data_IF_694604305943
#
_entry.id   IF_694604305943
#
_cell.length_a   1.000
_cell.length_b   1.000
_cell.length_c   1.000
_cell.angle_alpha   90.00
_cell.angle_beta   90.00
_cell.angle_gamma   90.00
#
_symmetry.space_group_name_H-M   'P 1'
#
loop_
_entity.id
_entity.type
_entity.pdbx_description
1 polymer ?
#
# COMPACT_ATOMS: atom_id res chain seq x y z
N UNK A 1 -22.95 -29.81 18.32
CA UNK A 1 -22.84 -28.93 17.17
C UNK A 1 -22.28 -27.73 17.69
N UNK A 2 -21.06 -26.98 17.19
CA UNK A 2 -20.21 -26.02 17.99
C UNK A 2 -20.94 -24.63 17.34
N UNK A 3 -21.77 -23.81 18.29
CA UNK A 3 -22.64 -23.02 17.99
C UNK A 3 -21.67 -21.54 16.90
N UNK A 4 -21.43 -21.86 16.12
CA UNK A 4 -21.70 -20.60 15.52
C UNK A 4 -21.79 -19.74 15.73
N UNK A 5 -23.39 -19.31 16.04
CA UNK A 5 -24.07 -18.50 17.09
C UNK A 5 -23.32 -18.02 18.08
N UNK A 6 -22.61 -18.59 18.70
CA UNK A 6 -22.17 -17.61 19.36
C UNK A 6 -20.93 -16.55 19.25
N UNK A 7 -20.37 -17.41 18.35
CA UNK A 7 -18.66 -16.34 17.69
C UNK A 7 -19.91 -14.96 16.69
N UNK A 8 -21.02 -15.75 16.05
CA UNK A 8 -20.96 -14.65 15.48
C UNK A 8 -21.83 -13.00 15.80
N UNK A 9 -22.47 -13.68 17.25
CA UNK A 9 -23.50 -12.86 18.21
C UNK A 9 -21.71 -12.11 18.73
N UNK A 10 -20.86 -12.43 18.90
CA UNK A 10 -19.84 -11.78 19.87
C UNK A 10 -18.93 -11.03 18.35
N UNK A 11 -19.10 -11.38 17.49
CA UNK A 11 -18.55 -10.63 16.26
C UNK A 11 -19.75 -9.14 16.03
N UNK A 12 -21.14 -9.29 16.07
CA UNK A 12 -21.50 -8.43 15.64
C UNK A 12 -21.38 -7.46 17.15
N UNK A 13 -21.60 -8.09 18.19
CA UNK A 13 -21.32 -7.11 19.65
C UNK A 13 -20.41 -6.56 19.90
N UNK A 14 -18.99 -6.90 19.11
CA UNK A 14 -17.74 -6.50 18.47
C UNK A 14 -17.95 -5.15 18.30
N UNK A 15 -18.69 -5.40 16.80
CA UNK A 15 -18.52 -4.10 16.05
C UNK A 15 -19.18 -3.02 16.61
N UNK A 16 -20.57 -3.53 17.46
CA UNK A 16 -21.20 -2.19 17.81
C UNK A 16 -20.57 -1.87 19.17
N UNK A 17 -19.81 -2.36 19.50
CA UNK A 17 -19.01 -1.91 20.82
C UNK A 17 -17.55 -0.95 19.99
N UNK A 18 -17.14 -1.48 19.11
CA UNK A 18 -15.99 -0.31 18.15
C UNK A 18 -16.49 0.68 17.98
N UNK A 19 -17.76 0.90 17.31
CA UNK A 19 -18.29 1.85 16.51
C UNK A 19 -19.06 2.92 18.11
N UNK A 20 -19.11 2.51 19.04
CA UNK A 20 -19.43 3.03 20.10
C UNK A 20 -17.96 3.72 21.05
N UNK A 21 -17.25 2.97 20.62
CA UNK A 21 -15.99 3.51 21.08
C UNK A 21 -15.49 4.58 20.47
N UNK A 22 -15.46 4.59 18.86
CA UNK A 22 -15.18 5.41 17.76
C UNK A 22 -15.96 6.64 18.14
N UNK A 23 -16.96 6.66 18.48
CA UNK A 23 -17.56 7.54 18.55
C UNK A 23 -17.83 8.66 19.74
N UNK A 24 -16.99 8.00 20.93
CA UNK A 24 -16.91 8.62 22.07
C UNK A 24 -15.46 9.10 22.14
N UNK A 25 -14.76 8.97 20.88
CA UNK A 25 -13.29 9.34 20.94
C UNK A 25 -12.10 8.53 20.87
N UNK A 26 -12.45 7.18 21.08
CA UNK A 26 -11.10 6.43 20.28
C UNK A 26 -11.94 5.80 19.12
N UNK A 27 -11.05 7.17 17.91
CA UNK A 27 -10.84 6.73 16.96
C UNK A 27 -9.71 7.34 16.36
N UNK A 28 -9.59 6.81 15.12
CA UNK A 28 -8.50 7.21 14.09
C UNK A 28 -8.12 8.48 13.61
N UNK A 29 -9.17 9.73 13.80
CA UNK A 29 -8.95 10.98 13.84
C UNK A 29 -7.89 11.28 14.33
N UNK A 30 -6.70 12.51 13.29
CA UNK A 30 -5.52 12.78 13.95
C UNK A 30 -5.43 14.10 12.83
N UNK A 31 -5.06 15.34 13.61
CA UNK A 31 -5.31 16.25 12.91
C UNK A 31 -4.35 16.72 11.63
N UNK A 32 -3.16 16.15 12.12
CA UNK A 32 -1.92 16.00 10.88
C UNK A 32 -1.78 15.57 9.92
N UNK A 33 -2.65 13.57 9.90
CA UNK A 33 -2.51 13.32 8.89
C UNK A 33 -3.93 13.35 8.05
N UNK A 34 -5.12 14.36 8.72
CA UNK A 34 -6.24 15.03 7.94
C UNK A 34 -5.70 15.94 6.92
N UNK A 35 -4.33 16.48 6.54
CA UNK A 35 -4.60 17.31 6.23
C UNK A 35 -2.94 17.60 5.53
N UNK A 36 -2.44 16.28 5.64
CA UNK A 36 -0.44 16.14 5.30
C UNK A 36 -0.75 14.44 5.34
N UNK A 37 -0.01 13.86 4.25
CA UNK A 37 0.32 12.39 3.99
C UNK A 37 0.97 12.07 5.42
N UNK A 38 0.77 11.08 5.81
CA UNK A 38 1.49 10.14 6.25
C UNK A 38 3.38 10.09 6.65
N UNK A 39 3.54 10.24 5.18
CA UNK A 39 5.16 10.06 4.99
C UNK A 39 5.16 11.79 4.42
N UNK A 40 4.76 12.69 4.72
CA UNK A 40 5.28 14.08 3.80
C UNK A 40 6.62 14.10 4.90
N UNK A 41 7.73 14.07 3.89
CA UNK A 41 8.98 14.61 4.92
C UNK A 41 8.86 15.75 5.36
N UNK A 42 9.16 16.72 4.23
CA UNK A 42 9.51 18.03 4.54
C UNK A 42 8.26 18.89 5.01
N UNK A 43 6.89 18.65 4.86
CA UNK A 43 5.52 19.75 5.31
C UNK A 43 5.01 19.18 6.85
N UNK A 44 5.38 17.85 6.85
CA UNK A 44 4.90 17.15 8.26
C UNK A 44 5.79 17.37 9.27
N UNK A 45 6.86 16.00 9.04
CA UNK A 45 8.06 15.97 9.74
C UNK A 45 8.80 16.62 9.85
N UNK A 46 9.68 17.38 9.46
CA UNK A 46 10.96 18.25 9.16
C UNK A 46 10.26 19.73 9.64
N UNK A 47 9.33 20.13 9.91
CA UNK A 47 8.11 21.14 10.25
C UNK A 47 8.17 21.04 11.61
N UNK A 48 7.32 19.67 12.31
CA UNK A 48 6.65 19.18 13.32
C UNK A 48 8.15 19.71 14.29
N UNK A 49 9.05 18.50 13.81
CA UNK A 49 10.44 18.35 14.33
C UNK A 49 10.66 20.13 15.12
N UNK A 50 10.68 20.69 13.95
CA UNK A 50 11.60 22.13 14.35
C UNK A 50 11.10 22.91 15.07
N UNK A 51 9.17 22.86 15.14
CA UNK A 51 8.49 23.73 16.24
C UNK A 51 8.99 23.00 17.65
N UNK A 52 9.26 22.19 17.69
CA UNK A 52 9.75 21.65 18.97
C UNK A 52 10.96 21.77 19.13
N UNK A 53 11.98 21.69 18.39
CA UNK A 53 13.47 22.06 18.69
C UNK A 53 13.67 23.59 18.77
N UNK A 54 13.11 24.63 18.32
CA UNK A 54 13.26 25.49 18.51
C UNK A 54 13.00 26.50 19.52
N UNK A 55 13.68 26.97 20.46
CA UNK A 55 13.94 27.44 21.53
C UNK A 55 13.06 28.46 21.68
N UNK A 56 12.85 29.56 20.63
CA UNK A 56 12.33 30.52 20.16
C UNK A 56 10.80 30.02 19.39
N UNK A 57 10.21 28.77 19.50
CA UNK A 57 8.90 28.24 19.20
C UNK A 57 7.92 28.49 19.75
N UNK A 58 6.57 28.48 19.15
CA UNK A 58 5.08 28.58 19.55
C UNK A 58 4.47 27.63 20.81
N UNK A 59 5.06 26.58 21.17
CA UNK A 59 5.78 25.94 22.48
C UNK A 59 5.74 26.75 24.11
N UNK A 60 6.51 28.15 23.89
CA UNK A 60 6.71 28.57 25.10
C UNK A 60 7.67 27.84 25.91
N UNK A 61 8.53 26.54 25.79
CA UNK A 61 8.83 25.67 26.54
C UNK A 61 10.57 25.96 26.56
N UNK A 62 10.80 27.44 25.83
CA UNK A 62 12.50 27.58 25.93
C UNK A 62 12.88 26.47 25.55
N UNK A 63 14.08 25.87 26.18
CA UNK A 63 15.12 24.84 25.35
C UNK A 63 14.77 23.99 25.84
N UNK A 64 13.85 23.40 26.40
CA UNK A 64 13.41 21.99 27.26
C UNK A 64 13.67 20.90 26.52
N UNK A 65 12.91 21.14 25.31
CA UNK A 65 12.64 20.28 24.25
C UNK A 65 13.84 19.68 23.49
N UNK A 66 14.85 21.02 23.15
CA UNK A 66 16.06 20.73 22.67
C UNK A 66 17.02 20.04 23.97
N UNK A 67 16.70 20.31 24.86
CA UNK A 67 17.97 19.55 25.99
C UNK A 67 17.76 18.09 25.96
N UNK A 68 16.11 17.60 25.59
CA UNK A 68 15.75 16.43 25.82
C UNK A 68 15.92 15.78 24.30
N UNK A 69 16.07 16.23 23.65
CA UNK A 69 16.48 15.95 22.18
C UNK A 69 18.22 15.45 22.33
N UNK A 70 18.92 16.35 22.90
CA UNK A 70 20.05 16.17 23.05
C UNK A 70 20.67 14.85 23.97
N UNK A 71 19.75 14.81 24.89
CA UNK A 71 19.75 13.78 25.85
C UNK A 71 19.51 12.81 25.58
N UNK A 72 18.14 12.60 24.49
CA UNK A 72 17.75 11.24 23.92
C UNK A 72 19.08 10.99 23.09
N UNK A 73 19.67 11.61 22.24
CA UNK A 73 21.04 11.08 21.34
C UNK A 73 22.25 10.73 21.71
N UNK A 74 22.38 11.58 23.28
CA UNK A 74 23.69 11.00 23.79
C UNK A 74 24.35 12.10 23.84
N UNK A 75 24.29 13.65 23.47
CA UNK A 75 25.08 14.77 23.14
C UNK A 75 24.52 16.02 24.10
N UNK A 76 24.31 15.68 25.44
CA UNK A 76 23.51 16.93 26.31
C UNK A 76 24.61 17.81 25.98
N UNK A 77 25.70 17.90 26.72
CA UNK A 77 26.61 19.01 26.42
C UNK A 77 27.49 19.43 24.83
N UNK A 78 26.36 19.45 23.55
CA UNK A 78 26.95 19.38 22.78
C UNK A 78 26.95 20.86 22.16
N UNK A 79 26.32 21.51 22.49
CA UNK A 79 25.62 22.96 22.39
C UNK A 79 25.60 24.00 23.45
N UNK A 80 25.99 25.15 23.22
CA UNK A 80 25.65 26.21 24.14
C UNK A 80 24.46 26.58 23.95
N UNK A 81 23.28 26.16 24.68
CA UNK A 81 21.80 26.55 24.32
C UNK A 81 21.46 28.00 24.94
N UNK A 82 22.45 28.44 25.14
CA UNK A 82 21.94 30.10 25.34
C UNK A 82 22.21 31.36 23.80
N UNK A 83 23.38 30.39 22.92
CA UNK A 83 23.21 31.25 21.60
C UNK A 83 22.62 30.44 20.90
N UNK A 84 21.93 29.00 20.87
CA UNK A 84 21.59 28.51 20.10
C UNK A 84 20.63 28.97 18.76
N UNK A 85 20.48 28.41 17.89
CA UNK A 85 19.70 28.93 16.34
C UNK A 85 19.07 27.69 15.89
N UNK A 86 17.41 27.29 15.26
CA UNK A 86 18.03 26.25 15.22
C UNK A 86 16.84 27.00 13.63
N UNK A 87 17.13 26.24 12.62
CA UNK A 87 17.00 26.37 11.19
C UNK A 87 16.57 25.05 10.21
N UNK A 88 15.21 25.67 9.70
CA UNK A 88 14.57 24.37 9.03
C UNK A 88 14.67 25.22 7.25
N UNK A 89 14.87 23.83 6.59
CA UNK A 89 14.19 24.30 4.91
C UNK A 89 15.39 25.48 4.76
N UNK A 90 16.55 25.20 4.92
CA UNK A 90 17.36 26.37 4.71
C UNK A 90 18.17 25.98 3.87
N UNK A 91 18.24 27.23 2.83
CA UNK A 91 18.88 27.10 1.01
C UNK A 91 19.70 28.51 1.49
N UNK A 92 21.07 28.49 1.83
CA UNK A 92 21.93 29.25 1.45
C UNK A 92 22.09 30.12 0.19
N UNK A 93 22.31 29.37 -1.18
CA UNK A 93 22.70 30.06 -2.28
C UNK A 93 21.32 30.05 -3.27
N UNK A 94 20.27 29.95 -2.70
CA UNK A 94 18.80 29.87 -3.28
C UNK A 94 18.60 28.98 -4.07
N UNK A 95 19.41 28.13 -4.37
CA UNK A 95 19.34 27.06 -5.42
C UNK A 95 19.17 25.65 -4.72
N UNK A 96 18.23 24.68 -4.92
CA UNK A 96 18.14 23.60 -4.51
C UNK A 96 18.70 22.64 -3.37
N UNK A 97 19.34 23.07 -2.67
CA UNK A 97 20.08 22.61 -1.23
C UNK A 97 19.43 22.99 0.26
N UNK A 98 17.84 22.17 -0.23
CA UNK A 98 17.30 22.40 1.27
C UNK A 98 17.94 21.68 2.59
N UNK A 99 18.32 21.66 3.84
CA UNK A 99 18.80 21.33 4.71
C UNK A 99 17.72 21.49 5.63
N UNK A 100 17.37 20.44 5.69
CA UNK A 100 15.79 19.68 6.44
C UNK A 100 16.03 20.58 7.66
N UNK A 101 16.95 20.27 8.65
CA UNK A 101 16.77 20.87 9.65
C UNK A 101 18.26 21.12 9.95
N UNK A 102 18.59 22.53 10.38
CA UNK A 102 20.34 22.78 11.06
C UNK A 102 20.13 23.94 12.56
N UNK A 103 20.83 23.10 13.52
CA UNK A 103 21.10 23.35 14.72
C UNK A 103 22.27 23.74 15.23
N UNK A 104 22.36 25.03 15.63
CA UNK A 104 23.95 25.81 15.80
C UNK A 104 23.67 26.71 16.75
N UNK A 105 25.02 26.65 17.55
CA UNK A 105 25.71 27.87 18.69
C UNK A 105 26.38 28.92 18.52
N UNK A 106 26.85 28.86 16.73
CA UNK A 106 27.53 29.14 15.95
C UNK A 106 29.05 29.11 16.73
N UNK A 107 29.72 28.28 17.21
CA UNK A 107 30.88 27.61 17.13
C UNK A 107 30.39 25.97 16.65
N UNK A 108 29.58 25.21 17.52
CA UNK A 108 28.86 23.45 16.72
C UNK A 108 27.91 23.48 16.68
N UNK A 109 27.51 22.29 15.74
CA UNK A 109 26.42 22.25 14.64
C UNK A 109 25.99 20.80 14.73
N UNK A 110 24.58 20.60 14.70
CA UNK A 110 23.37 19.13 14.36
C UNK A 110 23.41 19.57 12.88
N UNK A 111 23.44 18.78 11.91
CA UNK A 111 22.80 18.57 10.94
C UNK A 111 21.86 17.64 10.55
N UNK A 112 20.61 17.48 10.69
CA UNK A 112 19.67 16.68 10.58
C UNK A 112 18.75 16.62 8.83
N UNK A 113 19.40 15.25 8.77
CA UNK A 113 18.41 15.15 6.77
C UNK A 113 17.24 14.04 7.52
N UNK A 114 15.65 14.25 6.47
CA UNK A 114 14.67 13.64 7.16
C UNK A 114 14.46 12.62 6.08
N UNK A 115 14.60 11.14 6.35
CA UNK A 115 13.89 10.25 5.28
C UNK A 115 12.98 9.26 5.78
N UNK A 116 12.05 9.48 5.33
CA UNK A 116 11.17 8.10 5.88
C UNK A 116 10.99 7.63 4.20
N UNK A 117 10.79 7.83 3.20
CA UNK A 117 10.60 7.11 1.84
C UNK A 117 11.00 7.46 1.18
N UNK A 118 11.39 8.83 0.90
CA UNK A 118 12.13 9.62 -0.12
C UNK A 118 13.79 8.90 -0.54
N UNK A 119 14.17 8.35 -1.89
CA UNK A 119 15.46 8.48 -2.43
C UNK A 119 16.67 9.49 -1.58
N UNK A 120 17.58 9.00 -1.11
CA UNK A 120 18.75 10.02 -1.62
C UNK A 120 18.84 11.39 -2.66
N UNK A 121 19.05 12.41 -1.96
CA UNK A 121 19.75 13.14 -3.70
C UNK A 121 21.21 12.93 -3.87
N UNK A 122 21.31 13.79 -5.07
CA UNK A 122 22.84 13.49 -5.15
C UNK A 122 23.87 14.10 -4.69
N UNK A 123 24.70 13.46 -3.70
CA UNK A 123 25.86 14.44 -2.87
C UNK A 123 25.25 15.22 -2.02
N UNK A 124 24.20 14.98 -1.57
CA UNK A 124 23.36 15.52 -0.66
C UNK A 124 24.18 15.76 0.64
N UNK A 125 24.54 15.11 1.28
CA UNK A 125 25.56 14.78 2.71
C UNK A 125 27.29 16.05 2.15
N UNK A 126 27.41 15.56 1.61
CA UNK A 126 29.06 16.81 1.26
C UNK A 126 28.52 17.68 0.74
N UNK A 127 27.35 18.33 -0.05
CA UNK A 127 26.52 19.49 0.10
C UNK A 127 26.69 20.48 1.34
N UNK A 128 25.41 19.97 2.09
CA UNK A 128 25.37 20.44 3.23
C UNK A 128 26.49 20.38 4.43
N UNK A 129 27.54 19.87 4.01
CA UNK A 129 28.83 19.67 5.09
C UNK A 129 29.46 21.32 4.28
N UNK A 130 29.54 21.38 2.88
CA UNK A 130 30.55 22.40 2.30
C UNK A 130 29.45 23.45 2.85
N UNK A 131 28.84 23.33 2.60
CA UNK A 131 27.41 25.19 3.05
C UNK A 131 27.31 25.45 4.59
N UNK A 132 27.66 24.45 5.29
CA UNK A 132 28.03 25.00 6.84
C UNK A 132 29.54 25.19 7.18
N UNK A 133 29.97 25.35 5.75
CA UNK A 133 31.43 24.76 6.28
C UNK A 133 32.33 24.40 6.86
N UNK A 134 31.76 22.75 7.48
CA UNK A 134 31.89 21.54 7.69
C UNK A 134 32.93 21.06 7.02
N UNK A 135 33.88 20.82 6.41
CA UNK A 135 34.53 20.67 5.25
C UNK A 135 36.16 20.35 6.00
N UNK A 136 36.33 20.73 6.93
CA UNK A 136 38.35 20.61 7.58
C UNK A 136 38.36 19.89 8.84
N UNK A 137 39.19 18.64 8.42
CA UNK A 137 39.31 17.62 9.01
C UNK A 137 39.71 18.47 10.96
N UNK A 138 40.62 19.12 10.87
CA UNK A 138 40.34 19.87 12.16
C UNK A 138 39.33 20.82 12.81
N UNK A 139 38.22 20.43 12.31
CA UNK A 139 36.75 21.09 13.01
C UNK A 139 35.92 20.07 12.63
N UNK A 140 36.20 18.39 12.44
CA UNK A 140 35.27 17.57 12.42
C UNK A 140 34.43 16.92 13.98
N UNK A 141 35.68 17.87 15.28
CA UNK A 141 34.55 17.26 16.50
C UNK A 141 33.39 18.51 17.07
N UNK A 142 33.14 19.27 15.68
CA UNK A 142 32.08 20.55 16.09
C UNK A 142 31.13 20.19 14.95
N UNK A 143 30.91 18.87 14.81
CA UNK A 143 29.74 18.92 13.46
C UNK A 143 29.40 17.61 13.56
N UNK A 144 28.10 17.58 14.11
CA UNK A 144 27.40 16.25 13.72
C UNK A 144 25.99 16.12 12.69
N UNK A 145 26.53 15.07 12.28
CA UNK A 145 25.30 14.91 11.10
C UNK A 145 24.40 13.61 11.78
N UNK A 146 23.07 13.85 11.55
CA UNK A 146 22.13 13.10 11.77
C UNK A 146 20.98 12.52 10.82
N UNK A 147 21.50 11.11 10.62
CA UNK A 147 20.28 10.82 9.41
C UNK A 147 19.03 10.15 9.86
N UNK A 148 18.04 10.91 10.03
CA UNK A 148 16.80 10.36 11.00
C UNK A 148 15.88 9.60 9.86
N UNK A 149 15.85 8.48 9.70
CA UNK A 149 15.05 7.48 8.93
C UNK A 149 14.53 6.47 9.73
N UNK A 150 13.79 5.59 8.82
CA UNK A 150 12.73 4.95 9.06
C UNK A 150 13.90 3.00 9.44
N UNK A 151 14.70 2.84 8.51
CA UNK A 151 15.48 1.32 8.38
C UNK A 151 16.78 1.50 8.29
N UNK A 152 16.97 2.44 7.62
CA UNK A 152 18.63 3.07 7.00
C UNK A 152 19.22 3.51 7.78
N UNK A 153 20.71 2.46 7.66
CA UNK A 153 21.62 2.63 8.47
C UNK A 153 22.54 3.87 8.31
N UNK A 154 22.52 4.37 7.26
CA UNK A 154 23.50 4.65 6.33
C UNK A 154 23.07 5.85 4.85
N UNK A 155 23.08 6.94 4.79
CA UNK A 155 22.59 7.38 3.14
C UNK A 155 22.99 6.34 2.24
N UNK A 156 22.95 6.29 1.18
CA UNK A 156 23.37 5.88 -0.39
C UNK A 156 24.53 6.44 -0.41
N UNK A 157 25.49 5.69 -1.64
CA UNK A 157 26.59 6.01 -1.77
C UNK A 157 26.57 7.29 -2.90
N UNK A 158 25.38 7.55 -3.47
CA UNK A 158 24.83 8.55 -4.42
C UNK A 158 24.63 9.78 -3.68
N UNK A 159 24.07 10.05 -2.10
CA UNK A 159 23.60 10.64 -1.09
C UNK A 159 24.81 10.74 -0.97
N UNK A 160 25.62 9.99 -0.28
CA UNK A 160 27.12 10.57 0.37
C UNK A 160 28.32 11.53 -0.47
N UNK A 161 27.92 11.74 -2.01
CA UNK A 161 29.04 12.36 -2.35
C UNK A 161 30.52 11.98 -2.52
N UNK A 162 30.51 10.80 -2.37
CA UNK A 162 32.71 10.43 -1.88
C UNK A 162 33.14 10.42 -0.48
N UNK A 163 31.83 11.13 0.09
CA UNK A 163 32.08 10.47 1.87
C UNK A 163 32.08 8.75 1.92
N UNK A 164 32.47 8.65 2.80
CA UNK A 164 31.84 7.53 3.42
C UNK A 164 31.56 7.22 5.46
N UNK A 165 30.77 6.36 5.80
CA UNK A 165 30.08 6.62 6.90
C UNK A 165 31.30 5.48 7.68
N UNK A 166 31.88 5.52 8.65
CA UNK A 166 32.75 4.84 9.70
C UNK A 166 31.96 4.82 10.75
N UNK A 167 30.73 3.45 10.53
CA UNK A 167 30.34 3.15 11.82
C UNK A 167 31.27 2.64 13.36
N UNK A 168 31.99 2.00 12.64
CA UNK A 168 32.94 1.53 14.14
C UNK A 168 33.12 2.85 14.92
N UNK A 169 33.37 4.18 14.55
CA UNK A 169 33.87 5.45 15.00
C UNK A 169 33.03 6.36 15.12
N UNK A 170 31.90 6.41 14.63
CA UNK A 170 30.50 7.05 14.04
C UNK A 170 31.06 8.33 13.60
N UNK A 171 31.32 8.15 12.43
CA UNK A 171 31.97 9.40 11.33
C UNK A 171 31.81 9.32 10.16
N UNK A 172 31.84 10.31 10.03
CA UNK A 172 31.95 10.84 8.22
C UNK A 172 32.92 11.03 8.00
N UNK A 173 34.04 10.29 6.90
CA UNK A 173 35.19 10.40 6.54
C UNK A 173 35.28 10.89 5.23
N UNK A 174 36.17 11.73 4.92
CA UNK A 174 36.45 12.01 3.25
C UNK A 174 37.42 11.00 2.66
N UNK A 175 37.20 11.26 1.05
CA UNK A 175 38.03 10.30 0.50
C UNK A 175 39.76 10.36 0.89
N UNK A 176 40.07 10.75 1.70
CA UNK A 176 41.22 10.34 2.16
C UNK A 176 41.28 9.80 3.50
N UNK A 177 40.16 9.31 3.84
CA UNK A 177 40.23 8.60 5.02
C UNK A 177 40.05 9.34 6.51
N UNK A 178 40.52 10.76 6.26
CA UNK A 178 39.85 11.83 7.32
C UNK A 178 38.76 12.35 7.82
N UNK A 179 38.42 12.20 9.43
CA UNK A 179 37.24 12.78 9.54
C UNK A 179 36.37 14.05 9.10
N UNK A 180 35.28 14.45 8.85
CA UNK A 180 34.83 15.74 8.56
C UNK A 180 33.49 15.92 9.28
N UNK A 181 32.81 14.99 10.01
CA UNK A 181 31.81 15.41 10.99
C UNK A 181 31.77 13.69 11.84
N UNK A 182 31.24 14.29 13.04
CA UNK A 182 30.39 12.99 13.80
C UNK A 182 29.25 12.46 12.45
N UNK A 183 28.95 11.42 13.03
CA UNK A 183 27.83 10.07 12.05
C UNK A 183 26.82 9.92 13.03
N UNK A 184 25.80 9.97 12.91
CA UNK A 184 24.26 9.03 13.81
C UNK A 184 23.22 8.79 12.74
N UNK A 185 22.77 7.44 13.27
CA UNK A 185 21.65 7.80 12.69
C UNK A 185 20.63 7.74 13.68
N UNK A 186 19.16 8.18 13.59
CA UNK A 186 18.57 8.22 14.47
C UNK A 186 17.02 7.18 13.64
N UNK A 187 16.52 6.59 14.29
CA UNK A 187 15.42 6.02 13.70
C UNK A 187 14.00 6.41 14.13
N UNK A 188 13.11 6.41 13.14
CA UNK A 188 11.27 6.92 13.54
C UNK A 188 10.83 5.43 14.00
N UNK A 189 11.61 4.21 14.08
CA UNK A 189 10.74 3.12 14.52
C UNK A 189 11.37 3.06 16.42
N UNK A 190 10.13 2.39 17.00
CA UNK A 190 10.52 1.79 18.64
C UNK A 190 11.72 1.32 19.12
N UNK A 191 11.47 -0.25 18.22
CA UNK A 191 12.25 -1.16 18.50
C UNK A 191 13.68 -1.69 17.69
N UNK A 192 14.24 -0.29 16.79
CA UNK A 192 15.67 -0.94 16.45
C UNK A 192 16.72 -0.81 17.51
N UNK A 193 17.17 -1.84 17.49
CA UNK A 193 19.09 -1.77 18.43
C UNK A 193 19.42 -0.59 18.36
N UNK A 194 18.80 0.92 17.86
CA UNK A 194 19.70 2.47 17.90
C UNK A 194 19.02 3.07 18.71
N UNK A 195 19.34 4.25 18.52
CA UNK A 195 18.58 6.00 19.02
C UNK A 195 17.29 6.02 18.26
N UNK A 196 16.19 6.34 18.88
CA UNK A 196 14.84 6.15 18.54
C UNK A 196 14.63 7.56 18.64
N UNK A 197 13.59 8.33 17.72
CA UNK A 197 13.13 9.50 17.84
C UNK A 197 11.44 9.44 18.99
N UNK A 198 11.57 8.25 19.41
CA UNK A 198 10.31 7.88 20.06
C UNK A 198 10.53 8.37 21.62
N UNK A 199 11.84 7.53 22.17
CA UNK A 199 12.42 8.26 23.31
C UNK A 199 12.05 9.47 23.79
N UNK A 200 12.80 10.41 22.61
CA UNK A 200 12.44 12.12 22.68
C UNK A 200 11.09 12.65 22.71
N UNK A 201 10.65 11.73 22.12
CA UNK A 201 8.65 12.45 21.86
C UNK A 201 8.07 12.08 23.25
N UNK A 202 8.92 11.10 23.81
CA UNK A 202 8.03 10.42 25.14
C UNK A 202 8.72 11.13 26.71
N UNK A 203 9.99 11.54 26.14
CA UNK A 203 10.05 12.47 27.12
C UNK A 203 9.65 14.02 26.89
N UNK A 204 8.97 14.34 26.18
CA UNK A 204 8.78 15.79 25.57
C UNK A 204 7.51 16.00 26.43
N UNK A 205 6.70 14.39 26.00
CA UNK A 205 5.37 14.07 26.91
C UNK A 205 5.00 13.89 28.31
N UNK A 206 6.19 13.35 28.45
CA UNK A 206 6.31 13.36 30.36
C UNK A 206 6.95 14.91 30.92
N UNK A 207 7.43 16.00 30.22
CA UNK A 207 7.83 16.85 30.70
C UNK A 207 6.72 18.08 31.02
N UNK A 208 5.86 18.02 30.20
CA UNK A 208 4.60 18.71 30.16
C UNK A 208 3.26 18.37 31.09
N UNK A 209 2.73 19.51 31.28
CA UNK A 209 1.31 19.17 31.86
C UNK A 209 0.42 18.29 30.86
N UNK A 210 -0.14 16.90 31.12
CA UNK A 210 -1.25 16.35 29.71
C UNK A 210 -2.34 17.03 29.27
N UNK A 211 -2.91 18.17 30.65
CA UNK A 211 -4.26 18.54 30.27
C UNK A 211 -4.04 20.22 28.59
N UNK A 212 -2.32 19.90 28.58
CA UNK A 212 -2.04 20.86 27.61
C UNK A 212 -1.97 20.71 26.60
N UNK A 213 -2.54 22.04 25.43
CA UNK A 213 -2.67 22.42 24.13
C UNK A 213 -1.12 21.31 23.37
N UNK A 214 -0.08 21.34 24.05
CA UNK A 214 0.88 21.03 23.56
C UNK A 214 1.28 19.49 23.30
N UNK A 215 0.33 19.00 24.93
CA UNK A 215 0.32 17.58 24.74
C UNK A 215 -0.17 16.52 23.75
N UNK A 216 -1.66 17.44 23.39
CA UNK A 216 -2.18 16.73 22.55
C UNK A 216 -1.74 16.70 21.01
N UNK A 217 -0.49 18.10 20.57
CA UNK A 217 0.06 18.30 19.54
C UNK A 217 1.18 16.85 19.60
N UNK A 218 1.83 16.75 20.26
CA UNK A 218 2.73 15.49 21.00
C UNK A 218 2.14 13.77 20.89
N UNK A 219 0.92 13.98 21.02
CA UNK A 219 -0.17 12.61 20.86
C UNK A 219 0.02 12.68 19.55
N UNK A 220 -0.58 13.60 19.25
CA UNK A 220 -1.30 13.82 17.34
C UNK A 220 0.24 12.95 16.43
N UNK A 221 1.21 13.78 16.42
CA UNK A 221 2.67 13.36 15.93
C UNK A 221 3.01 12.17 16.15
N UNK A 222 3.14 11.90 17.96
CA UNK A 222 3.41 10.25 17.88
C UNK A 222 2.46 9.37 17.15
N UNK A 223 1.32 9.19 17.12
CA UNK A 223 0.39 8.61 16.00
C UNK A 223 0.54 8.56 14.57
N UNK A 224 0.78 10.02 13.84
CA UNK A 224 1.63 10.03 12.94
C UNK A 224 2.97 9.39 12.44
N UNK A 225 3.97 9.22 13.84
CA UNK A 225 5.35 8.52 13.34
C UNK A 225 4.82 6.97 13.41
N UNK A 226 3.91 6.53 14.48
CA UNK A 226 3.51 5.19 14.56
C UNK A 226 2.56 4.63 13.06
N UNK A 227 2.11 5.44 12.78
CA UNK A 227 1.32 5.27 11.41
C UNK A 227 2.66 5.67 9.92
N UNK A 228 3.21 5.64 10.27
CA UNK A 228 4.30 6.37 9.00
C UNK A 228 5.44 5.19 9.25
N UNK A 229 5.22 4.07 10.53
CA UNK A 229 5.95 3.32 10.82
C UNK A 229 5.49 1.68 10.55
N UNK A 230 4.20 1.97 10.56
CA UNK A 230 3.28 0.95 10.82
C UNK A 230 3.49 0.14 11.77
N UNK A 231 4.06 0.60 12.55
CA UNK A 231 3.83 0.56 14.48
C UNK A 231 2.66 0.77 15.23
N UNK A 232 1.43 1.59 14.12
CA UNK A 232 0.29 2.26 15.02
C UNK A 232 -0.50 0.69 15.61
N UNK A 233 -1.05 0.85 16.81
CA UNK A 233 -2.24 0.16 17.03
C UNK A 233 -3.23 1.02 17.20
N UNK A 234 -3.97 -0.13 16.68
CA UNK A 234 -5.68 0.70 17.25
C UNK A 234 -6.17 0.62 18.51
N UNK A 235 -6.41 1.72 19.08
CA UNK A 235 -6.87 2.21 20.41
C UNK A 235 -8.53 1.42 21.19
N UNK A 236 -8.82 1.15 19.69
CA UNK A 236 -10.47 0.51 19.81
C UNK A 236 -10.40 -1.07 20.06
N UNK A 237 -11.28 -1.86 20.26
CA UNK A 237 -11.17 -3.22 20.12
C UNK A 237 -10.83 -3.44 19.15
N UNK A 238 -10.19 -5.09 18.70
CA UNK A 238 -9.98 -5.62 17.75
C UNK A 238 -10.48 -7.00 17.55
N UNK A 239 -10.12 -7.49 16.41
CA UNK A 239 -10.82 -9.25 16.59
C UNK A 239 -9.77 -10.04 17.23
N UNK A 240 -8.53 -9.93 17.23
CA UNK A 240 -7.91 -10.48 18.47
C UNK A 240 -8.30 -10.24 19.90
N UNK A 241 -8.65 -9.15 20.46
CA UNK A 241 -8.86 -8.93 21.57
C UNK A 241 -10.58 -9.92 21.70
N UNK A 242 -11.47 -10.08 20.80
CA UNK A 242 -12.83 -10.73 20.83
C UNK A 242 -12.06 -12.64 20.77
N UNK A 243 -11.56 -12.47 19.88
CA UNK A 243 -10.54 -14.30 20.56
C UNK A 243 -10.12 -14.75 21.92
N UNK A 244 -9.39 -13.41 22.40
CA UNK A 244 -8.40 -13.86 23.40
C UNK A 244 -9.33 -13.75 24.83
N UNK A 245 -10.25 -12.93 24.53
CA UNK A 245 -11.23 -12.73 25.58
C UNK A 245 -12.12 -13.95 25.66
N UNK A 246 -12.68 -14.51 24.33
CA UNK A 246 -13.31 -15.93 24.24
C UNK A 246 -12.28 -16.94 24.85
N UNK A 247 -11.33 -16.98 25.16
CA UNK A 247 -10.28 -17.90 25.71
C UNK A 247 -10.39 -17.53 26.70
N UNK A 248 -10.34 -16.71 27.62
CA UNK A 248 -10.25 -16.36 28.60
C UNK A 248 -11.62 -16.32 29.64
N UNK A 249 -12.58 -16.82 28.61
CA UNK A 249 -13.99 -17.15 29.48
C UNK A 249 -14.61 -18.95 28.87
N UNK A 250 -13.18 -19.43 28.53
CA UNK A 250 -13.82 -20.40 28.30
C UNK A 250 -14.27 -20.87 26.50
N UNK A 251 -14.44 -20.30 25.81
CA UNK A 251 -15.22 -20.06 24.58
C UNK A 251 -14.18 -21.23 23.27
N UNK A 252 -14.77 -21.39 22.21
CA UNK A 252 -14.14 -21.60 21.35
C UNK A 252 -13.78 -20.98 19.97
N UNK A 253 -14.15 -19.58 20.42
CA UNK A 253 -13.94 -18.64 19.25
C UNK A 253 -12.58 -18.84 18.60
N UNK A 254 -11.41 -19.03 19.18
CA UNK A 254 -10.31 -19.46 18.43
C UNK A 254 -10.38 -20.56 17.64
N UNK A 255 -10.68 -21.56 18.61
CA UNK A 255 -10.93 -22.91 17.32
C UNK A 255 -11.60 -22.49 16.14
N UNK A 256 -12.74 -21.88 16.06
CA UNK A 256 -14.16 -21.99 15.05
C UNK A 256 -13.31 -20.35 14.40
N UNK A 257 -12.40 -19.94 14.40
CA UNK A 257 -11.60 -18.88 13.50
C UNK A 257 -10.56 -19.52 12.72
N UNK A 258 -10.07 -20.44 13.12
CA UNK A 258 -9.08 -21.05 12.18
C UNK A 258 -9.86 -22.40 11.75
N UNK A 259 -11.18 -22.95 11.70
CA UNK A 259 -11.97 -23.82 11.20
C UNK A 259 -12.16 -22.93 9.86
N UNK A 260 -12.58 -21.34 10.19
CA UNK A 260 -13.40 -20.78 9.42
C UNK A 260 -12.07 -20.36 8.33
N UNK A 261 -11.00 -20.01 8.41
CA UNK A 261 -9.66 -19.52 7.75
C UNK A 261 -9.16 -21.05 7.09
N UNK A 262 -9.47 -22.65 7.46
CA UNK A 262 -8.79 -23.40 7.07
C UNK A 262 -10.24 -23.89 5.11
N UNK A 263 -11.45 -23.18 5.72
CA UNK A 263 -12.66 -23.28 4.83
C UNK A 263 -12.59 -22.65 3.61
N UNK A 264 -12.38 -21.25 3.92
CA UNK A 264 -12.68 -20.17 3.37
C UNK A 264 -11.76 -20.02 1.77
N UNK A 265 -10.42 -20.85 1.29
CA UNK A 265 -10.23 -21.15 0.20
C UNK A 265 -11.08 -22.04 -0.61
N UNK A 266 -11.48 -23.04 0.25
CA UNK A 266 -12.48 -24.15 -0.87
C UNK A 266 -13.83 -23.33 -1.23
N UNK A 267 -14.05 -22.39 -0.43
CA UNK A 267 -15.61 -21.88 -0.66
C UNK A 267 -14.99 -20.76 -1.67
N UNK A 268 -13.99 -20.16 -1.82
CA UNK A 268 -13.80 -19.16 -2.98
C UNK A 268 -13.70 -19.74 -4.01
N UNK A 269 -13.28 -21.11 -3.83
CA UNK A 269 -12.75 -22.06 -5.45
C UNK A 269 -14.27 -22.41 -5.78
N UNK A 270 -15.27 -22.42 -5.43
CA UNK A 270 -16.93 -22.67 -5.37
C UNK A 270 -17.42 -21.57 -6.15
N UNK A 271 -17.15 -20.61 -5.56
CA UNK A 271 -17.81 -19.02 -5.88
C UNK A 271 -17.32 -19.03 -7.39
N UNK A 272 -16.25 -19.20 -7.75
CA UNK A 272 -14.83 -18.97 -8.77
C UNK A 272 -15.40 -19.28 -10.11
N UNK A 273 -15.69 -21.17 -9.22
CA UNK A 273 -15.95 -21.82 -10.44
C UNK A 273 -17.65 -21.74 -10.66
N UNK A 274 -18.71 -21.74 -9.88
CA UNK A 274 -19.97 -21.32 -10.02
C UNK A 274 -20.00 -20.15 -11.15
N UNK A 275 -19.54 -19.29 -10.87
CA UNK A 275 -19.49 -17.79 -11.79
C UNK A 275 -19.09 -18.13 -13.02
N UNK A 276 -17.66 -19.29 -12.83
CA UNK A 276 -17.21 -19.55 -14.31
C UNK A 276 -17.67 -20.48 -15.45
N UNK A 277 -18.88 -21.22 -14.53
CA UNK A 277 -19.79 -22.21 -15.15
C UNK A 277 -21.15 -22.04 -15.20
N UNK A 278 -22.36 -22.53 -14.56
CA UNK A 278 -23.51 -22.38 -14.11
C UNK A 278 -23.49 -20.56 -14.30
N UNK A 279 -23.23 -19.45 -13.57
CA UNK A 279 -23.64 -18.21 -13.64
C UNK A 279 -23.44 -17.95 -15.12
N UNK A 280 -22.56 -17.64 -15.40
CA UNK A 280 -22.08 -17.36 -17.12
C UNK A 280 -22.89 -18.17 -18.13
N UNK A 281 -23.07 -19.17 -18.15
CA UNK A 281 -23.72 -20.12 -18.78
C UNK A 281 -25.27 -19.78 -19.03
N UNK A 282 -26.14 -19.19 -17.71
CA UNK A 282 -27.51 -18.90 -17.57
C UNK A 282 -27.44 -17.51 -18.07
N UNK A 283 -26.46 -16.37 -17.87
CA UNK A 283 -26.18 -15.29 -18.69
C UNK A 283 -25.93 -15.33 -20.15
N UNK A 284 -25.74 -15.65 -20.50
CA UNK A 284 -25.47 -16.25 -22.01
C UNK A 284 -26.06 -16.83 -22.85
N UNK A 285 -26.69 -18.28 -22.44
CA UNK A 285 -27.73 -18.68 -22.60
C UNK A 285 -28.91 -18.70 -24.00
N UNK A 286 -29.60 -17.37 -23.86
CA UNK A 286 -30.07 -17.02 -24.99
C UNK A 286 -29.49 -16.32 -26.27
N UNK A 287 -28.22 -15.89 -25.77
CA UNK A 287 -27.51 -15.85 -27.33
C UNK A 287 -26.94 -16.92 -27.44
N UNK A 288 -26.36 -17.61 -27.00
CA UNK A 288 -26.18 -19.66 -27.48
C UNK A 288 -26.63 -19.67 -27.86
N UNK A 289 -28.06 -20.03 -27.82
CA UNK A 289 -28.99 -20.68 -28.34
C UNK A 289 -29.61 -20.41 -29.33
N UNK A 290 -29.39 -19.18 -29.39
CA UNK A 290 -29.82 -18.37 -30.72
C UNK A 290 -28.99 -18.34 -31.88
N UNK A 291 -27.67 -19.11 -31.76
CA UNK A 291 -26.35 -18.99 -32.72
C UNK A 291 -25.25 -17.82 -33.14
N UNK A 292 -25.97 -16.56 -32.03
CA UNK A 292 -25.45 -15.54 -32.14
C UNK A 292 -23.99 -15.43 -31.07
N UNK A 293 -23.57 -16.53 -30.35
CA UNK A 293 -22.35 -16.76 -29.64
C UNK A 293 -21.96 -18.06 -30.02
N UNK A 294 -20.73 -18.52 -29.73
CA UNK A 294 -20.00 -19.86 -29.46
C UNK A 294 -19.34 -19.61 -27.72
N UNK A 295 -19.57 -20.81 -26.90
CA UNK A 295 -18.72 -20.84 -25.78
C UNK A 295 -17.42 -21.48 -26.72
N UNK A 296 -16.34 -21.05 -25.70
CA UNK A 296 -15.04 -21.43 -25.78
C UNK A 296 -14.70 -22.51 -25.07
N UNK A 297 -14.76 -24.35 -25.14
CA UNK A 297 -14.46 -24.73 -23.98
C UNK A 297 -12.88 -25.16 -24.48
N UNK A 298 -12.44 -26.99 -23.86
CA UNK A 298 -11.64 -27.58 -24.34
C UNK A 298 -11.54 -28.51 -25.45
N UNK A 299 -12.81 -28.58 -25.82
CA UNK A 299 -13.19 -28.97 -27.19
C UNK A 299 -13.08 -28.56 -28.31
N UNK A 300 -13.29 -27.10 -28.13
CA UNK A 300 -13.01 -26.20 -29.39
C UNK A 300 -12.03 -24.68 -29.01
N UNK A 301 -10.74 -25.03 -28.17
CA UNK A 301 -10.16 -23.98 -27.86
C UNK A 301 -9.24 -23.01 -28.81
N UNK A 302 -9.61 -23.86 -30.21
CA UNK A 302 -9.08 -23.42 -31.56
C UNK A 302 -9.37 -21.97 -31.94
N UNK A 303 -10.89 -21.86 -31.28
CA UNK A 303 -11.67 -20.62 -31.67
C UNK A 303 -10.75 -19.25 -31.08
N UNK A 304 -9.67 -19.60 -29.81
CA UNK A 304 -9.22 -18.78 -29.16
C UNK A 304 -7.68 -18.19 -29.92
N UNK A 305 -7.79 -18.81 -31.11
CA UNK A 305 -6.15 -19.13 -32.04
C UNK A 305 -5.83 -17.60 -32.26
N UNK A 306 -6.74 -16.85 -32.59
CA UNK A 306 -7.02 -15.63 -33.28
C UNK A 306 -6.59 -14.45 -32.34
N UNK A 307 -7.06 -14.78 -31.06
CA UNK A 307 -6.96 -13.77 -30.15
C UNK A 307 -5.29 -14.00 -28.60
N UNK A 308 -5.15 -14.53 -28.70
CA UNK A 308 -3.53 -14.98 -27.99
C UNK A 308 -2.33 -14.82 -29.37
N UNK A 309 -1.44 -14.43 -28.18
CA UNK A 309 -0.03 -14.25 -28.62
C UNK A 309 0.09 -15.37 -29.58
N UNK A 310 1.05 -14.91 -30.37
CA UNK A 310 1.47 -16.48 -31.59
C UNK A 310 2.41 -17.06 -30.87
N UNK A 311 2.62 -17.21 -29.48
CA UNK A 311 3.21 -18.12 -28.84
C UNK A 311 2.38 -19.38 -28.32
N UNK A 312 1.22 -19.13 -28.38
CA UNK A 312 0.02 -19.86 -28.28
C UNK A 312 -0.85 -20.42 -28.97
N UNK A 313 -0.61 -20.33 -30.50
CA UNK A 313 -1.70 -19.92 -31.15
C UNK A 313 -2.28 -21.54 -31.60
N UNK A 314 -1.40 -22.75 -31.43
CA UNK A 314 -1.85 -23.70 -31.38
C UNK A 314 -1.86 -24.58 -30.09
N UNK A 315 -1.74 -23.61 -28.96
CA UNK A 315 -1.66 -24.48 -27.58
C UNK A 315 -2.71 -23.41 -26.78
N UNK A 316 -3.20 -23.05 -27.18
CA UNK A 316 -4.72 -22.05 -26.35
C UNK A 316 -5.25 -22.94 -25.06
N UNK A 317 -5.72 -24.68 -25.30
CA UNK A 317 -6.24 -24.98 -24.71
C UNK A 317 -5.28 -25.69 -23.34
N UNK A 318 -4.11 -25.84 -23.69
CA UNK A 318 -2.99 -26.11 -22.47
C UNK A 318 -2.71 -24.45 -21.87
N UNK A 319 -2.93 -23.42 -22.44
CA UNK A 319 -3.11 -21.63 -21.85
C UNK A 319 -4.03 -22.04 -20.51
N UNK A 320 -5.29 -22.31 -20.97
CA UNK A 320 -6.57 -22.21 -20.02
C UNK A 320 -6.87 -23.48 -19.80
N UNK A 321 -6.45 -24.87 -20.34
CA UNK A 321 -6.98 -25.71 -19.78
C UNK A 321 -6.35 -27.24 -19.36
N UNK A 322 -4.76 -26.90 -18.76
CA UNK A 322 -3.99 -27.82 -18.46
C UNK A 322 -4.33 -28.46 -17.53
N UNK A 323 -3.97 -29.89 -17.97
CA UNK A 323 -3.75 -31.10 -16.24
C UNK A 323 -2.81 -30.71 -15.54
N UNK A 324 -3.23 -29.55 -14.33
CA UNK A 324 -1.82 -29.43 -13.54
C UNK A 324 -3.02 -28.63 -12.57
N UNK A 325 -2.08 -28.44 -11.31
CA UNK A 325 -2.39 -27.93 -9.78
C UNK A 325 -3.17 -26.91 -10.40
N UNK A 326 -4.34 -26.55 -9.41
CA UNK A 326 -4.93 -25.44 -9.28
C UNK A 326 -4.94 -24.56 -8.35
N UNK A 327 -4.55 -23.56 -8.12
CA UNK A 327 -4.38 -22.61 -7.00
C UNK A 327 -5.53 -22.97 -5.91
N UNK A 328 -6.76 -23.35 -6.21
CA UNK A 328 -8.06 -23.82 -5.45
C UNK A 328 -8.59 -25.36 -5.14
N UNK A 329 -7.88 -26.10 -5.94
CA UNK A 329 -7.91 -27.61 -5.96
C UNK A 329 -6.56 -28.18 -5.84
N UNK A 330 -6.33 -29.18 -4.84
CA UNK A 330 -5.42 -30.55 -4.98
C UNK A 330 -5.92 -31.16 -5.97
N UNK A 331 -5.61 -31.81 -6.97
CA UNK A 331 -5.63 -32.88 -7.93
C UNK A 331 -5.60 -33.02 -8.79
N UNK A 332 -5.68 -34.26 -9.91
CA UNK A 332 -4.88 -34.33 -11.63
C UNK A 332 -6.58 -34.12 -12.45
N UNK A 333 -7.37 -32.60 -12.08
CA UNK A 333 -8.06 -32.10 -13.06
C UNK A 333 -7.75 -31.08 -14.23
N UNK A 334 -8.55 -30.78 -14.89
CA UNK A 334 -8.32 -29.83 -15.71
C UNK A 334 -8.50 -28.34 -14.78
N UNK A 335 -7.25 -27.82 -15.16
CA UNK A 335 -7.22 -26.29 -14.76
C UNK A 335 -8.65 -25.40 -15.50
N UNK A 336 -9.57 -24.49 -15.30
CA UNK A 336 -10.35 -23.80 -15.97
C UNK A 336 -9.89 -22.15 -15.72
N UNK A 337 -9.15 -21.84 -16.77
CA UNK A 337 -8.58 -20.40 -16.25
C UNK A 337 -9.29 -19.30 -16.57
N UNK A 338 -10.62 -19.85 -16.69
CA UNK A 338 -11.76 -18.51 -17.53
C UNK A 338 -12.59 -19.04 -18.30
N UNK A 339 -13.85 -18.39 -18.47
CA UNK A 339 -14.81 -18.75 -19.78
C UNK A 339 -14.59 -17.42 -20.72
N UNK A 340 -14.95 -17.97 -21.67
CA UNK A 340 -14.69 -17.26 -23.43
C UNK A 340 -16.10 -17.53 -24.18
N UNK A 341 -16.04 -16.41 -24.17
CA UNK A 341 -17.64 -16.74 -25.56
C UNK A 341 -17.66 -15.68 -26.50
N UNK A 342 -17.23 -16.42 -27.78
CA UNK A 342 -16.86 -15.53 -29.28
C UNK A 342 -18.52 -15.08 -29.98
N UNK A 343 -18.35 -14.04 -30.20
CA UNK A 343 -19.48 -13.72 -31.01
C UNK A 343 -19.23 -14.34 -32.40
N UNK A 344 -20.76 -14.50 -33.04
CA UNK A 344 -20.85 -15.20 -34.07
C UNK A 344 -21.24 -13.93 -35.29
N UNK A 345 -22.24 -13.24 -34.55
CA UNK A 345 -23.05 -12.48 -35.18
C UNK A 345 -22.83 -10.66 -34.59
N UNK A 346 -23.71 -9.99 -35.41
CA UNK A 346 -23.53 -8.38 -34.99
C UNK A 346 -21.87 -8.07 -36.06
N UNK A 347 -21.57 -6.68 -35.59
CA UNK A 347 -20.31 -6.02 -36.24
C UNK A 347 -18.81 -6.49 -36.34
N UNK A 348 -18.87 -6.86 -34.87
CA UNK A 348 -18.11 -7.58 -34.41
C UNK A 348 -17.63 -9.23 -34.45
N UNK A 349 -19.14 -9.85 -35.30
CA UNK A 349 -18.70 -11.40 -35.74
C UNK A 349 -17.03 -12.13 -35.63
N UNK A 350 -16.75 -12.68 -34.61
CA UNK A 350 -15.51 -13.37 -34.96
C UNK A 350 -14.43 -13.00 -34.87
N UNK A 351 -14.67 -11.36 -34.38
CA UNK A 351 -13.53 -10.59 -34.24
C UNK A 351 -13.55 -10.26 -32.47
N UNK A 352 -14.35 -10.30 -31.66
CA UNK A 352 -14.42 -10.08 -30.47
C UNK A 352 -14.66 -11.69 -29.89
N UNK A 353 -13.80 -11.61 -28.12
CA UNK A 353 -14.55 -12.46 -27.52
C UNK A 353 -14.93 -11.89 -26.37
N UNK A 354 -16.04 -12.11 -25.31
CA UNK A 354 -16.20 -11.66 -23.96
C UNK A 354 -15.72 -12.76 -22.96
N UNK A 355 -14.96 -12.59 -22.17
CA UNK A 355 -14.57 -13.61 -20.85
C UNK A 355 -14.65 -12.75 -19.85
N UNK A 356 -14.56 -13.57 -19.03
CA UNK A 356 -14.28 -14.10 -17.43
C UNK A 356 -12.98 -15.18 -17.31
N UNK A 357 -12.17 -14.10 -16.94
CA UNK A 357 -10.30 -14.79 -16.95
C UNK A 357 -9.90 -14.48 -15.59
N UNK A 358 -9.13 -15.91 -14.82
CA UNK A 358 -7.99 -14.72 -13.46
C UNK A 358 -6.53 -15.73 -13.79
N UNK A 359 -5.78 -14.90 -13.68
CA UNK A 359 -4.54 -15.04 -13.11
C UNK A 359 -4.09 -15.22 -12.16
N UNK A 360 -2.77 -15.18 -11.55
CA UNK A 360 -2.24 -15.74 -10.68
C UNK A 360 -2.74 -14.68 -9.11
N UNK A 361 -2.88 -13.51 -9.46
CA UNK A 361 -3.24 -12.34 -8.36
C UNK A 361 -4.44 -11.69 -8.94
N UNK A 362 -4.76 -11.61 -10.33
CA UNK A 362 -5.89 -10.52 -10.69
C UNK A 362 -6.94 -11.78 -11.47
N UNK A 363 -8.45 -11.28 -11.06
CA UNK A 363 -9.45 -11.68 -11.93
C UNK A 363 -9.80 -10.19 -12.96
N UNK A 364 -9.78 -10.80 -14.09
CA UNK A 364 -10.30 -10.24 -15.43
C UNK A 364 -11.69 -10.06 -15.75
N UNK A 365 -12.02 -9.29 -16.50
CA UNK A 365 -13.41 -9.10 -16.91
C UNK A 365 -13.22 -8.26 -18.05
N UNK A 366 -13.62 -8.73 -19.25
CA UNK A 366 -13.88 -7.90 -20.45
C UNK A 366 -13.91 -8.79 -21.85
N UNK A 367 -13.35 -8.04 -22.51
CA UNK A 367 -13.22 -8.51 -23.67
C UNK A 367 -11.85 -8.42 -24.57
N UNK A 368 -11.52 -9.57 -25.45
CA UNK A 368 -10.21 -9.76 -26.43
C UNK A 368 -10.82 -9.40 -28.05
N UNK A 369 -9.76 -8.83 -28.29
CA UNK A 369 -10.05 -8.62 -29.83
C UNK A 369 -9.48 -8.98 -30.41
N UNK A 370 -9.46 -9.40 -32.23
CA UNK A 370 -8.51 -9.62 -33.15
C UNK A 370 -7.57 -8.62 -33.19
N UNK A 371 -6.35 -8.58 -34.44
CA UNK A 371 -5.25 -7.64 -34.45
C UNK A 371 -6.51 -6.67 -35.54
N UNK A 372 -7.28 -6.98 -36.34
CA UNK A 372 -7.99 -6.24 -37.53
C UNK A 372 -9.53 -5.67 -36.55
N UNK A 373 -9.85 -5.67 -35.53
CA UNK A 373 -10.83 -5.93 -35.09
C UNK A 373 -11.39 -3.91 -35.10
N UNK A 374 -12.39 -3.09 -35.33
CA UNK A 374 -13.01 -2.07 -35.04
C UNK A 374 -12.97 -1.54 -33.68
N UNK A 375 -12.20 -0.68 -33.39
CA UNK A 375 -11.17 -0.21 -31.77
C UNK A 375 -12.54 0.72 -31.27
N UNK A 376 -13.49 1.11 -32.18
CA UNK A 376 -14.64 1.62 -31.10
C UNK A 376 -14.82 1.61 -30.23
N UNK A 377 -14.75 0.49 -29.57
CA UNK A 377 -14.56 -0.34 -27.92
C UNK A 377 -14.12 0.39 -27.05
N UNK A 378 -12.96 0.96 -28.14
CA UNK A 378 -12.16 2.08 -26.59
C UNK A 378 -12.47 3.09 -26.30
N UNK A 379 -13.84 3.65 -26.94
CA UNK A 379 -14.74 4.62 -26.20
C UNK A 379 -15.16 4.14 -25.29
N UNK A 380 -15.09 3.10 -24.43
CA UNK A 380 -16.45 2.33 -23.55
C UNK A 380 -15.18 2.38 -22.32
N UNK A 381 -13.77 2.16 -22.44
CA UNK A 381 -12.62 2.21 -21.52
C UNK A 381 -12.66 3.11 -20.15
N UNK A 382 -13.12 4.37 -20.63
CA UNK A 382 -12.86 5.29 -19.46
C UNK A 382 -14.66 4.70 -18.50
N UNK A 383 -15.85 4.86 -19.29
CA UNK A 383 -16.88 4.50 -18.87
C UNK A 383 -16.77 3.21 -18.17
N UNK A 384 -16.45 2.03 -18.61
CA UNK A 384 -16.76 0.69 -17.69
C UNK A 384 -15.10 0.73 -16.71
N UNK A 385 -14.12 1.38 -17.13
CA UNK A 385 -12.44 1.54 -16.27
C UNK A 385 -11.97 0.11 -17.02
N UNK A 386 -12.25 -0.34 -18.37
CA UNK A 386 -11.06 -0.91 -18.51
C UNK A 386 -9.95 -0.56 -19.27
N UNK A 387 -9.13 -0.96 -19.10
CA UNK A 387 -7.43 -1.06 -19.37
C UNK A 387 -7.06 -1.86 -20.22
N UNK A 388 -5.97 -2.05 -20.98
CA UNK A 388 -5.21 -2.79 -21.32
C UNK A 388 -4.23 -3.42 -20.02
N UNK A 389 -3.93 -4.43 -19.56
CA UNK A 389 -3.01 -5.11 -18.73
C UNK A 389 -1.81 -5.27 -19.77
N UNK A 390 -0.56 -4.51 -19.51
CA UNK A 390 0.81 -4.42 -20.25
C UNK A 390 1.45 -5.96 -20.06
N UNK A 391 1.40 -6.51 -19.08
CA UNK A 391 1.96 -8.32 -18.45
C UNK A 391 0.69 -9.00 -19.18
N UNK A 392 -1.14 -9.09 -19.77
CA UNK A 392 -1.53 -9.65 -20.27
C UNK A 392 -1.02 -9.59 -21.60
N UNK A 393 -1.10 -8.11 -22.17
CA UNK A 393 -1.03 -7.58 -23.70
C UNK A 393 0.71 -8.03 -24.32
N UNK A 394 1.53 -8.32 -23.78
CA UNK A 394 2.60 -8.59 -23.93
C UNK A 394 3.51 -10.34 -24.22
N UNK A 395 2.21 -10.79 -23.30
CA UNK A 395 2.07 -12.34 -23.00
C UNK A 395 1.46 -13.07 -23.17
N UNK A 396 -0.39 -12.84 -23.17
CA UNK A 396 -1.07 -13.94 -23.62
C UNK A 396 -2.10 -13.39 -24.60
N UNK A 397 -2.60 -12.38 -24.43
CA UNK A 397 -3.36 -11.29 -25.09
C UNK A 397 -3.22 -10.41 -26.09
N UNK A 398 -2.84 -10.26 -26.84
CA UNK A 398 -2.38 -9.15 -27.92
C UNK A 398 -3.12 -7.72 -27.77
N UNK A 399 -4.48 -7.97 -27.76
CA UNK A 399 -5.40 -7.11 -28.09
C UNK A 399 -6.96 -7.04 -26.87
N UNK A 400 -6.51 -6.95 -25.83
CA UNK A 400 -7.41 -7.34 -24.42
C UNK A 400 -7.28 -5.78 -23.61
N UNK A 401 -8.62 -5.96 -23.24
CA UNK A 401 -9.41 -4.82 -22.54
C UNK A 401 -9.84 -5.31 -21.46
N UNK A 402 -9.63 -5.04 -20.08
CA UNK A 402 -10.39 -5.91 -19.02
C UNK A 402 -10.30 -4.57 -17.77
N UNK A 403 -11.65 -4.79 -17.29
CA UNK A 403 -11.46 -4.55 -15.85
C UNK A 403 -11.05 -4.98 -14.37
N UNK A 404 -9.77 -5.36 -14.23
CA UNK A 404 -9.20 -6.11 -13.32
C UNK A 404 -8.90 -5.92 -12.23
N UNK A 405 -9.59 -7.13 -11.05
CA UNK A 405 -9.06 -6.49 -9.25
C UNK A 405 -8.83 -7.79 -8.85
N UNK A 406 -7.80 -7.28 -7.51
CA UNK A 406 -6.86 -8.06 -6.63
C UNK A 406 -8.43 -9.78 -6.44
N UNK A 407 -7.92 -10.84 -6.81
CA UNK A 407 -8.42 -12.26 -7.00
C UNK A 407 -8.71 -12.52 -4.91
N UNK A 408 -8.32 -12.37 -4.43
CA UNK A 408 -7.92 -12.45 -3.25
C UNK A 408 -8.95 -11.92 -2.08
N UNK A 409 -9.05 -10.84 -2.89
CA UNK A 409 -9.78 -9.83 -2.13
C UNK A 409 -10.96 -9.41 -2.60
N UNK A 410 -11.52 -8.18 -3.37
CA UNK A 410 -13.04 -7.64 -3.28
C UNK A 410 -13.02 -9.07 -4.72
N UNK A 411 -12.70 -9.40 -5.81
CA UNK A 411 -12.56 -10.02 -6.91
C UNK A 411 -13.46 -11.44 -6.73
N UNK A 412 -12.76 -12.25 -6.00
CA UNK A 412 -13.28 -13.51 -4.87
C UNK A 412 -14.77 -13.30 -4.71
N UNK A 413 -14.68 -12.08 -3.78
CA UNK A 413 -15.70 -12.08 -3.17
C UNK A 413 -17.13 -11.69 -3.47
N UNK A 414 -16.92 -10.57 -4.83
CA UNK A 414 -18.04 -10.86 -5.45
C UNK A 414 -18.40 -11.52 -6.13
N UNK A 415 -18.27 -11.97 -6.34
CA UNK A 415 -18.60 -14.14 -7.07
C UNK A 415 -19.65 -14.76 -5.85
N UNK A 416 -19.28 -13.98 -4.84
CA UNK A 416 -20.51 -15.00 -3.70
C UNK A 416 -22.16 -14.28 -4.43
N UNK A 417 -22.21 -12.95 -4.94
CA UNK A 417 -23.64 -12.88 -5.34
C UNK A 417 -23.18 -12.02 -6.75
N UNK A 418 -22.79 -13.26 -7.58
CA UNK A 418 -22.34 -12.82 -8.77
C UNK A 418 -23.61 -11.83 -10.29
N UNK A 419 -24.68 -12.39 -9.49
CA UNK A 419 -25.77 -11.29 -10.39
C UNK A 419 -25.87 -9.84 -9.66
N UNK A 420 -25.64 -9.78 -8.30
CA UNK A 420 -24.70 -8.10 -8.15
C UNK A 420 -23.40 -7.95 -8.61
N UNK A 421 -22.41 -8.51 -8.91
CA UNK A 421 -21.07 -8.21 -9.44
C UNK A 421 -20.58 -7.40 -10.26
N UNK A 422 -19.84 -6.63 -10.15
CA UNK A 422 -19.29 -5.52 -11.19
C UNK A 422 -18.93 -6.03 -12.26
N UNK A 423 -18.88 -7.55 -12.35
CA UNK A 423 -18.27 -8.37 -13.17
C UNK A 423 -19.18 -8.64 -14.03
N UNK A 424 -20.68 -8.84 -13.67
CA UNK A 424 -21.81 -9.43 -14.39
C UNK A 424 -22.44 -8.40 -14.87
N UNK A 425 -22.02 -7.18 -14.50
CA UNK A 425 -22.77 -5.75 -15.47
C UNK A 425 -21.41 -5.30 -16.59
N UNK A 426 -20.29 -5.44 -16.16
CA UNK A 426 -19.30 -5.13 -17.28
C UNK A 426 -19.53 -5.90 -18.96
N UNK A 427 -19.97 -7.26 -17.96
CA UNK A 427 -19.65 -8.59 -19.24
C UNK A 427 -21.60 -7.80 -19.94
N UNK A 428 -22.49 -7.70 -19.35
CA UNK A 428 -23.98 -7.15 -20.03
C UNK A 428 -23.54 -5.87 -20.45
N UNK A 429 -22.81 -5.27 -19.96
CA UNK A 429 -22.49 -3.81 -21.08
C UNK A 429 -22.05 -4.47 -22.29
N UNK A 430 -20.45 -4.81 -22.37
CA UNK A 430 -20.03 -4.81 -23.10
C UNK A 430 -21.18 -6.03 -24.17
N UNK A 431 -21.78 -6.74 -24.11
CA UNK A 431 -22.54 -7.51 -24.66
C UNK A 431 -23.27 -6.76 -25.78
N UNK A 432 -24.39 -5.75 -25.00
CA UNK A 432 -25.46 -4.61 -25.66
C UNK A 432 -24.14 -3.73 -26.25
N UNK A 433 -23.31 -3.29 -26.04
CA UNK A 433 -22.60 -2.72 -27.14
C UNK A 433 -21.62 -2.78 -28.31
N UNK A 434 -21.44 -4.76 -28.21
CA UNK A 434 -20.63 -5.17 -29.15
C UNK A 434 -21.91 -5.73 -30.04
N UNK A 435 -23.04 -5.94 -29.69
CA UNK A 435 -24.38 -5.67 -31.07
C UNK A 435 -24.59 -7.23 -31.12
N UNK A 436 -24.54 -7.99 -30.40
CA UNK A 436 -25.12 -9.53 -30.53
C UNK A 436 -26.61 -9.33 -30.23
N UNK A 437 -27.25 -9.29 -31.15
CA UNK A 437 -28.75 -9.52 -31.40
C UNK A 437 -29.86 -8.67 -30.14
N UNK A 438 -30.36 -7.66 -30.89
CA UNK A 438 -31.95 -7.80 -30.34
C UNK A 438 -32.47 -7.61 -28.90
N UNK A 439 -31.66 -7.18 -28.12
CA UNK A 439 -31.25 -6.98 -26.86
C UNK A 439 -32.49 -6.11 -25.85
N UNK A 440 -33.81 -6.58 -25.71
CA UNK A 440 -34.19 -6.49 -24.66
C UNK A 440 -33.42 -6.21 -23.38
N UNK A 441 -33.39 -4.73 -22.65
CA UNK A 441 -32.74 -5.20 -21.30
C UNK A 441 -32.68 -6.11 -20.76
N UNK A 442 -31.30 -6.50 -19.88
CA UNK A 442 -31.24 -7.89 -19.23
C UNK A 442 -31.17 -7.06 -18.17
N UNK A 443 -32.65 -6.05 -17.93
CA UNK A 443 -32.37 -5.40 -16.40
C UNK A 443 -33.72 -5.51 -15.62
N UNK A 444 -34.30 -7.09 -15.84
CA UNK A 444 -35.14 -7.16 -14.58
C UNK A 444 -34.91 -8.53 -14.35
N UNK A 445 -33.95 -8.84 -13.00
CA UNK A 445 -34.24 -10.04 -12.05
C UNK A 445 -35.30 -10.09 -11.94
N UNK A 446 -36.19 -11.17 -12.13
CA UNK A 446 -37.77 -11.63 -11.11
C UNK A 446 -37.23 -11.66 -9.66
N UNK A 447 -38.49 -10.68 -8.69
CA UNK A 447 -38.23 -10.49 -7.78
C UNK A 447 -39.60 -11.89 -7.61
N UNK A 448 -38.90 -13.27 -7.04
CA UNK A 448 -39.75 -14.71 -6.07
C UNK A 448 -39.02 -14.71 -5.24
#
# INVERSE_FOLDING_TARGET
>A
MESWEELFAALEAFDEEQAEQKRKGLNDFNLLSSVLSVNDEVRLHTRFIYALLNPKGKHYQGTRFLELFLKAIGRQDWLDLTSVTVLKEHCPDGQGDQIDLWITDGKRQIVIENKLNAQDQPQQVARYLEVINATDPAQADDTLFIYLTKNRQAPSAFGLGGLTVCHRTSRLLNTNSQPVAHYQNLSYRKNTGQDSIHTWLESCANAIDRQSHIAWALQDYQAVVERATKEYVSKVKTLKDVLEEGIAEGKRHHEQAIQLASELPAIHASWLEQALTTNLEELFEPCVGNGDMTRIGPENAELLNPFVHSTFKDDASSLLYAPKFNFFRPGNGTRNRGAFYRLETGPWAKEAVLMLFYGSKMLHVGCLLTEYADHSIEGLMPIMKLSEPGALKSKIFPQVMTYAEALEYQGITHLADFSNSPQREILGELLTSLGCAGSTPLSEGNEI
#
